data_IF_601247535804
#
_entry.id   IF_601247535804
#
_cell.length_a   1.000
_cell.length_b   1.000
_cell.length_c   1.000
_cell.angle_alpha   90.00
_cell.angle_beta   90.00
_cell.angle_gamma   90.00
#
_symmetry.space_group_name_H-M   'P 1'
#
loop_
_entity.id
_entity.type
_entity.pdbx_description
1 polymer ?
#
# COMPACT_ATOMS: atom_id res chain seq x y z
N UNK A 1 42.52 8.27 -10.28
CA UNK A 1 42.00 8.47 -8.57
C UNK A 1 40.09 9.28 -8.56
N UNK A 2 39.33 7.78 -8.90
CA UNK A 2 38.18 8.25 -8.72
C UNK A 2 37.75 7.34 -7.75
N UNK A 3 37.61 7.47 -6.26
CA UNK A 3 37.01 6.72 -5.82
C UNK A 3 35.73 6.94 -5.79
N UNK A 4 34.48 6.14 -6.07
CA UNK A 4 33.13 6.30 -6.25
C UNK A 4 32.69 6.10 -4.76
N UNK A 5 32.58 7.29 -4.41
CA UNK A 5 31.59 7.51 -2.54
C UNK A 5 30.59 7.65 -2.46
N UNK A 6 29.65 6.39 -2.25
CA UNK A 6 28.12 5.79 -2.61
C UNK A 6 27.29 6.14 -0.72
N UNK A 7 28.17 6.81 -0.10
CA UNK A 7 27.56 7.20 1.59
C UNK A 7 27.11 8.72 1.59
N UNK A 8 25.55 8.75 1.05
CA UNK A 8 25.26 10.03 0.78
C UNK A 8 23.84 9.81 0.50
N UNK A 9 23.37 9.05 -0.34
CA UNK A 9 22.45 8.83 -0.71
C UNK A 9 21.03 8.51 0.59
N UNK A 10 20.99 8.34 1.82
CA UNK A 10 19.67 8.65 2.68
C UNK A 10 18.52 9.16 1.89
N UNK A 11 18.04 8.90 0.96
CA UNK A 11 16.47 9.13 0.40
C UNK A 11 15.66 9.12 1.80
N UNK A 12 16.12 10.42 2.28
CA UNK A 12 14.73 10.88 3.44
C UNK A 12 13.67 10.97 2.29
N UNK A 13 13.42 9.49 2.52
CA UNK A 13 11.90 9.87 2.13
C UNK A 13 11.12 10.45 3.09
N UNK A 14 11.04 11.73 3.29
CA UNK A 14 9.94 12.08 4.22
C UNK A 14 8.71 11.39 4.20
N UNK A 15 8.35 10.24 4.85
CA UNK A 15 7.27 9.94 4.76
C UNK A 15 5.69 10.77 5.15
N UNK A 16 5.45 11.43 3.92
CA UNK A 16 4.83 12.81 4.06
C UNK A 16 3.21 11.88 4.63
N UNK A 17 3.17 11.91 6.05
CA UNK A 17 1.85 11.22 6.53
C UNK A 17 1.09 12.27 6.26
N UNK A 18 0.14 12.58 5.10
CA UNK A 18 -0.95 13.54 4.34
C UNK A 18 -0.70 13.53 2.68
N UNK A 19 0.47 12.82 2.05
CA UNK A 19 -0.11 13.18 0.55
C UNK A 19 -1.57 12.71 0.34
N UNK A 20 -2.06 13.16 -0.15
CA UNK A 20 -3.70 12.81 -0.78
C UNK A 20 -3.00 11.37 -1.35
N UNK A 21 -3.64 10.14 -1.50
CA UNK A 21 -3.58 9.02 -1.98
C UNK A 21 -4.14 9.11 -2.76
N UNK A 22 -4.11 9.77 -4.02
CA UNK A 22 -4.82 9.78 -5.09
C UNK A 22 -5.08 8.69 -5.89
N UNK A 23 -5.64 7.79 -6.46
CA UNK A 23 -6.16 6.61 -7.11
C UNK A 23 -7.24 6.97 -8.25
N UNK A 24 -6.46 6.53 -9.54
CA UNK A 24 -7.17 7.15 -10.97
C UNK A 24 -7.12 5.42 -11.99
N UNK A 25 -8.50 5.48 -13.04
CA UNK A 25 -8.55 4.35 -13.49
C UNK A 25 -6.66 4.35 -14.55
N UNK A 26 -6.50 5.96 -15.17
CA UNK A 26 -5.71 5.71 -15.79
C UNK A 26 -4.52 5.53 -15.91
N UNK A 27 -3.86 4.87 -14.20
CA UNK A 27 -2.77 4.75 -13.86
C UNK A 27 -1.94 3.27 -14.29
N UNK A 28 -0.71 3.45 -14.99
CA UNK A 28 0.05 2.11 -14.77
C UNK A 28 0.00 1.38 -13.41
N UNK A 29 -0.03 -0.24 -13.70
CA UNK A 29 0.40 -1.38 -12.78
C UNK A 29 1.69 -0.48 -11.58
N UNK A 30 2.50 0.23 -12.33
CA UNK A 30 3.55 0.56 -11.38
C UNK A 30 3.32 1.69 -10.35
N UNK A 31 2.82 2.31 -11.16
CA UNK A 31 2.27 3.69 -10.49
C UNK A 31 1.30 2.79 -9.00
N UNK A 32 0.27 1.96 -9.77
CA UNK A 32 -0.21 1.21 -8.68
C UNK A 32 0.65 0.74 -7.65
N UNK A 33 1.65 -0.09 -7.63
CA UNK A 33 2.00 -0.60 -7.01
C UNK A 33 2.88 -0.24 -5.56
N UNK A 34 3.26 1.64 -6.41
CA UNK A 34 3.94 2.97 -5.82
C UNK A 34 3.08 3.12 -4.52
N UNK A 35 1.60 3.11 -4.79
CA UNK A 35 0.30 3.44 -3.91
C UNK A 35 0.29 2.60 -2.94
N UNK A 36 0.57 1.11 -3.29
CA UNK A 36 0.26 0.63 -1.79
C UNK A 36 1.44 -0.09 -1.22
N UNK A 37 2.51 0.92 -1.49
CA UNK A 37 4.16 0.64 -1.06
C UNK A 37 3.92 1.68 -0.01
N UNK A 38 3.15 2.95 -0.15
CA UNK A 38 3.08 3.90 0.70
C UNK A 38 1.74 3.88 1.84
N UNK A 39 0.92 3.10 1.27
CA UNK A 39 0.16 2.50 2.06
C UNK A 39 0.92 1.54 3.33
N UNK A 40 1.69 0.67 2.85
CA UNK A 40 2.12 -0.42 3.73
C UNK A 40 2.87 -0.02 4.44
N UNK A 41 3.93 1.23 4.34
CA UNK A 41 4.89 2.06 4.56
C UNK A 41 4.06 3.17 6.10
N UNK A 42 2.81 3.11 5.95
CA UNK A 42 1.88 4.11 6.59
C UNK A 42 1.37 3.18 7.62
N UNK A 43 1.38 1.90 7.41
CA UNK A 43 0.42 1.31 8.43
C UNK A 43 1.79 0.50 9.12
N UNK A 44 3.38 0.19 8.78
CA UNK A 44 4.55 -0.26 9.11
C UNK A 44 4.91 1.20 10.56
N UNK A 45 4.49 2.18 9.88
CA UNK A 45 4.50 3.23 11.16
C UNK A 45 3.50 3.29 12.19
N UNK A 46 2.65 3.21 12.09
CA UNK A 46 0.94 2.70 12.59
C UNK A 46 1.51 1.67 13.86
N UNK A 47 1.81 0.36 13.16
CA UNK A 47 2.41 -0.97 13.52
C UNK A 47 3.63 -0.94 14.99
N UNK A 48 4.28 0.65 14.94
CA UNK A 48 5.57 0.75 16.07
C UNK A 48 4.74 1.40 16.77
N UNK A 49 3.68 2.09 17.27
CA UNK A 49 2.55 2.70 18.10
C UNK A 49 1.41 2.09 18.19
N UNK A 50 0.97 1.32 18.02
CA UNK A 50 -0.43 0.66 17.89
C UNK A 50 -0.36 -0.78 18.90
N UNK A 51 -1.55 -0.06 19.55
CA UNK A 51 -2.07 -1.45 20.99
C UNK A 51 -1.93 -2.61 20.38
N UNK A 52 -1.71 -3.86 21.45
CA UNK A 52 -1.62 -5.10 21.10
C UNK A 52 -3.05 -5.88 20.43
N UNK A 53 -4.26 -5.02 20.59
CA UNK A 53 -5.17 -5.21 19.99
C UNK A 53 -5.51 -5.32 18.45
N UNK A 54 -4.70 -4.08 17.64
CA UNK A 54 -4.57 -3.70 16.35
C UNK A 54 -3.62 -4.73 15.72
N UNK A 55 -2.41 -4.54 16.54
CA UNK A 55 -0.92 -4.85 15.89
C UNK A 55 -1.86 -6.43 14.91
N UNK A 56 -1.91 -7.16 15.70
CA UNK A 56 -1.98 -8.33 14.55
C UNK A 56 -3.08 -8.10 13.22
N UNK A 57 -4.36 -7.13 13.20
CA UNK A 57 -4.69 -6.78 12.17
C UNK A 57 -4.24 -6.00 11.05
N UNK A 58 -2.58 -4.85 11.93
CA UNK A 58 -2.49 -4.03 10.68
C UNK A 58 -0.95 -5.23 10.47
N UNK A 59 -0.64 -6.22 10.86
CA UNK A 59 0.30 -6.93 10.19
C UNK A 59 -0.33 -7.72 9.13
N UNK A 60 -1.49 -8.09 9.40
CA UNK A 60 -2.85 -8.80 7.98
C UNK A 60 -2.47 -7.98 7.00
N UNK A 61 -3.12 -6.51 7.31
CA UNK A 61 -3.44 -6.11 6.41
C UNK A 61 -2.33 -6.04 5.40
N UNK A 62 -1.34 -5.42 6.18
CA UNK A 62 0.34 -5.27 5.17
C UNK A 62 0.80 -6.59 4.50
N UNK A 63 0.93 -7.74 4.86
CA UNK A 63 0.82 -8.38 4.23
C UNK A 63 -0.05 -8.76 3.14
N UNK A 64 -1.22 -8.66 3.35
CA UNK A 64 -2.12 -8.71 1.99
C UNK A 64 -1.74 -7.73 1.09
N UNK A 65 -1.19 -6.34 1.37
CA UNK A 65 -1.12 -5.53 0.29
C UNK A 65 0.02 -6.04 -0.42
N UNK A 66 1.11 -6.30 0.41
CA UNK A 66 2.56 -6.53 -0.12
C UNK A 66 2.31 -7.82 -1.05
N UNK A 67 1.75 -8.42 -1.06
CA UNK A 67 0.93 -9.87 -1.78
C UNK A 67 0.09 -8.91 -3.20
N UNK A 68 -0.63 -7.91 -3.33
CA UNK A 68 -1.37 -7.12 -4.05
C UNK A 68 -0.35 -6.62 -4.89
N UNK A 69 0.85 -5.99 -4.65
CA UNK A 69 1.79 -4.94 -5.11
C UNK A 69 2.76 -6.28 -5.59
N UNK A 70 2.98 -7.23 -5.10
CA UNK A 70 3.63 -7.89 -6.07
C UNK A 70 2.95 -8.35 -6.72
N UNK A 71 1.86 -9.14 -7.26
CA UNK A 71 0.33 -9.22 -7.58
C UNK A 71 0.76 -8.06 -8.95
N UNK A 72 0.30 -6.58 -9.14
CA UNK A 72 0.51 -5.97 -9.91
C UNK A 72 1.39 -5.78 -10.71
N UNK A 73 2.69 -5.74 -9.59
CA UNK A 73 3.59 -6.24 -10.86
C UNK A 73 4.37 -7.02 -11.67
N UNK A 74 2.92 -8.29 -11.73
CA UNK A 74 3.45 -9.39 -12.69
C UNK A 74 2.88 -8.82 -14.24
N UNK A 75 3.77 -9.71 -15.41
CA UNK A 75 3.66 -9.12 -16.64
C UNK A 75 1.98 -9.34 -17.41
N UNK A 76 1.36 -10.65 -16.37
CA UNK A 76 -0.14 -10.95 -16.19
C UNK A 76 -0.91 -10.65 -14.76
N UNK A 77 -1.00 -9.80 -14.30
CA UNK A 77 -1.42 -9.37 -13.17
C UNK A 77 -2.97 -10.40 -12.77
N UNK A 78 -3.21 -10.73 -11.89
CA UNK A 78 -4.28 -11.44 -11.24
C UNK A 78 -5.23 -10.81 -10.49
N UNK A 79 -6.37 -9.93 -11.49
CA UNK A 79 -6.96 -9.11 -11.59
C UNK A 79 -8.01 -9.65 -9.89
N UNK A 80 -8.47 -10.50 -9.61
CA UNK A 80 -9.72 -11.32 -9.29
C UNK A 80 -8.18 -11.45 -7.48
N UNK A 81 -7.29 -12.07 -7.75
CA UNK A 81 -6.71 -11.70 -6.36
C UNK A 81 -6.04 -10.59 -6.16
N UNK A 82 -5.56 -9.90 -6.71
CA UNK A 82 -5.40 -8.32 -6.41
C UNK A 82 -6.78 -7.71 -5.51
N UNK A 83 -8.22 -7.70 -6.31
CA UNK A 83 -9.35 -7.27 -5.58
C UNK A 83 -9.30 -8.02 -4.20
N UNK A 84 -9.24 -9.53 -4.21
CA UNK A 84 -9.70 -10.08 -2.74
C UNK A 84 -8.49 -9.73 -1.67
N UNK A 85 -7.59 -9.65 -2.04
CA UNK A 85 -5.96 -9.16 -1.15
C UNK A 85 -6.53 -8.00 -0.30
N UNK A 86 -7.12 -6.72 -1.44
CA UNK A 86 -7.53 -5.57 -1.07
C UNK A 86 -8.45 -5.01 -0.46
N UNK A 87 -9.43 -5.94 -1.08
CA UNK A 87 -11.28 -6.46 0.25
C UNK A 87 -10.42 -7.27 1.44
N UNK A 88 -9.49 -7.76 1.78
CA UNK A 88 -9.16 -8.43 2.94
C UNK A 88 -8.06 -7.44 3.94
N UNK A 89 -7.39 -6.66 3.42
CA UNK A 89 -6.46 -5.62 3.64
C UNK A 89 -7.64 -4.23 4.41
N UNK A 90 -8.59 -3.97 3.56
CA UNK A 90 -9.55 -3.15 3.97
C UNK A 90 -10.32 -3.77 5.14
N UNK A 91 -11.10 -5.08 5.34
CA UNK A 91 -11.44 -5.78 6.63
C UNK A 91 -10.72 -5.57 7.74
N UNK A 92 -9.45 -5.63 7.72
CA UNK A 92 -8.72 -5.73 8.79
C UNK A 92 -8.48 -4.07 9.22
N UNK A 93 -8.07 -3.22 8.67
CA UNK A 93 -7.91 -1.61 8.40
C UNK A 93 -9.22 -1.13 9.06
N UNK A 94 -10.31 -1.36 8.52
CA UNK A 94 -11.33 -0.93 8.60
C UNK A 94 -12.38 -0.48 10.01
N UNK A 95 -11.68 -1.61 10.72
CA UNK A 95 -12.16 -1.47 12.22
C UNK A 95 -10.96 -0.73 13.27
N UNK A 96 -10.04 -0.17 12.79
CA UNK A 96 -8.88 1.11 13.41
C UNK A 96 -9.21 2.44 13.18
N UNK A 97 -9.64 2.98 14.37
CA UNK A 97 -10.09 4.21 13.90
C UNK A 97 -9.18 5.33 13.33
N UNK A 98 -7.98 5.22 13.33
CA UNK A 98 -6.52 5.41 13.25
C UNK A 98 -6.30 5.47 11.94
N UNK A 99 -7.02 4.37 11.18
CA UNK A 99 -6.73 4.07 9.48
C UNK A 99 -7.75 4.51 9.07
N UNK A 100 -8.57 5.00 8.89
CA UNK A 100 -9.81 5.27 8.58
C UNK A 100 -9.35 5.54 6.93
N UNK A 101 -8.72 6.64 6.84
CA UNK A 101 -7.87 7.36 5.65
C UNK A 101 -7.30 5.93 4.14
N UNK A 102 -7.00 5.04 5.07
CA UNK A 102 -6.59 3.71 4.52
C UNK A 102 -7.41 3.01 4.12
N UNK A 103 -8.42 3.12 4.83
CA UNK A 103 -9.89 1.79 5.06
C UNK A 103 -10.53 2.80 3.43
N UNK A 104 -11.01 4.20 3.49
CA UNK A 104 -11.08 4.95 2.27
C UNK A 104 -10.52 4.93 0.75
N UNK A 105 -9.08 4.97 1.21
CA UNK A 105 -8.59 4.74 0.37
C UNK A 105 -8.63 3.13 -0.75
N UNK A 106 -8.62 2.00 0.07
CA UNK A 106 -9.13 0.68 -0.20
C UNK A 106 -10.33 1.03 -0.75
N UNK A 107 -11.04 1.38 -0.56
CA UNK A 107 -12.92 1.04 -0.52
C UNK A 107 -13.21 2.29 -1.97
N UNK A 108 -12.10 3.14 -2.67
CA UNK A 108 -12.31 3.50 -3.80
C UNK A 108 -11.31 2.85 -4.97
N UNK A 109 -9.91 2.23 -4.53
CA UNK A 109 -9.29 1.97 -5.35
C UNK A 109 -10.14 0.75 -5.73
N UNK A 110 -10.39 -0.30 -5.12
CA UNK A 110 -11.26 -1.42 -5.49
C UNK A 110 -11.72 -2.02 -6.86
N UNK A 111 -13.01 -0.47 -6.98
CA UNK A 111 -13.39 -1.08 -8.35
C UNK A 111 -12.53 -0.38 -9.53
N UNK A 112 -11.80 0.04 -9.34
CA UNK A 112 -10.95 0.46 -10.27
C UNK A 112 -9.58 -0.70 -11.22
N UNK A 113 -9.01 -1.39 -10.33
CA UNK A 113 -8.80 -2.52 -10.41
C UNK A 113 -8.90 -2.77 -11.80
N UNK A 114 -10.49 -3.31 -11.87
CA UNK A 114 -10.93 -4.03 -13.61
C UNK A 114 -10.17 -2.85 -14.76
N UNK A 115 -10.12 -1.40 -14.38
CA UNK A 115 -9.12 -0.36 -15.72
C UNK A 115 -8.16 -0.15 -15.41
N UNK A 116 -7.70 -0.57 -14.48
CA UNK A 116 -6.00 -0.35 -13.93
C UNK A 116 -5.10 -1.76 -15.17
N UNK A 117 -5.74 -2.75 -14.74
CA UNK A 117 -5.17 -3.77 -15.36
C UNK A 117 -5.74 -4.09 -16.28
N UNK A 118 -6.56 -3.45 -17.45
CA UNK A 118 -7.69 -3.87 -18.37
C UNK A 118 -6.90 -4.47 -19.41
#
# INVERSE_FOLDING_TARGET
>A
MTTFDQRGQHVNNQYNAGQDININKNMSPTEFANKLDLIIQQLAAYQQNADSKNIEKVIKAKAELEIAKNESLKQDPDRSKIQSLMTSAKAFVSTIADLAQIGEFLIAAIPLINSIFA
#
